data_IF_072833646018
#
_entry.id   IF_072833646018
#
_cell.length_a   1.000
_cell.length_b   1.000
_cell.length_c   1.000
_cell.angle_alpha   90.00
_cell.angle_beta   90.00
_cell.angle_gamma   90.00
#
_symmetry.space_group_name_H-M   'P 1'
#
loop_
_entity.id
_entity.type
_entity.pdbx_description
1 polymer ?
#
# COMPACT_ATOMS: atom_id res chain seq x y z
N UNK A 1 13.37 2.10 -1.30
CA UNK A 1 14.64 1.04 -0.23
C UNK A 1 13.95 1.71 1.59
N UNK A 2 14.08 3.02 1.74
CA UNK A 2 13.89 3.09 3.27
C UNK A 2 12.40 2.51 4.10
N UNK A 3 11.35 2.12 3.22
CA UNK A 3 10.36 1.53 3.79
C UNK A 3 9.88 0.09 4.08
N UNK A 4 11.20 -0.52 2.47
CA UNK A 4 11.22 -1.63 3.11
C UNK A 4 12.41 -2.91 4.12
N UNK A 5 13.20 -1.84 3.97
CA UNK A 5 14.34 -1.92 5.06
C UNK A 5 13.37 -1.55 7.14
N UNK A 6 12.51 -0.62 6.79
CA UNK A 6 12.04 -0.31 7.92
C UNK A 6 10.92 -1.44 8.49
N UNK A 7 10.37 -1.75 6.95
CA UNK A 7 9.05 -2.27 7.01
C UNK A 7 9.72 -3.61 7.71
N UNK A 8 10.53 -4.56 7.05
CA UNK A 8 11.25 -5.59 7.59
C UNK A 8 11.62 -5.61 8.84
N UNK A 9 12.28 -5.01 9.94
CA UNK A 9 12.90 -4.99 11.17
C UNK A 9 11.17 -4.54 11.97
N UNK A 10 10.36 -4.15 11.48
CA UNK A 10 9.08 -3.97 12.30
C UNK A 10 8.26 -5.01 12.29
N UNK A 11 8.17 -6.02 11.23
CA UNK A 11 7.46 -7.41 10.87
C UNK A 11 8.74 -8.21 11.80
N UNK A 12 9.69 -8.15 11.73
CA UNK A 12 10.36 -9.34 12.00
C UNK A 12 10.88 -9.46 13.74
N UNK A 13 10.49 -7.74 14.36
CA UNK A 13 10.30 -7.53 15.45
C UNK A 13 9.22 -8.08 16.10
N UNK A 14 8.15 -7.52 15.58
CA UNK A 14 6.65 -8.41 15.64
C UNK A 14 6.17 -9.92 15.51
N UNK A 15 7.02 -10.42 15.11
CA UNK A 15 7.30 -11.60 14.99
C UNK A 15 8.14 -12.39 16.36
N UNK A 16 9.43 -12.02 16.85
CA UNK A 16 10.00 -12.05 17.58
C UNK A 16 9.47 -11.51 18.72
N UNK A 17 8.68 -10.87 19.16
CA UNK A 17 8.08 -10.58 20.47
C UNK A 17 6.89 -11.51 20.48
N UNK A 18 5.95 -12.12 19.32
CA UNK A 18 5.06 -13.11 19.52
C UNK A 18 5.69 -14.33 19.90
N UNK A 19 6.77 -15.08 19.56
CA UNK A 19 7.48 -15.78 20.04
C UNK A 19 8.26 -15.86 21.51
N UNK A 20 8.28 -14.70 22.12
CA UNK A 20 8.83 -14.37 23.48
C UNK A 20 7.07 -14.38 24.20
N UNK A 21 5.63 -13.62 23.76
CA UNK A 21 4.85 -13.66 24.42
C UNK A 21 4.23 -15.05 24.71
N UNK A 22 4.79 -15.88 24.01
CA UNK A 22 4.60 -17.55 23.57
C UNK A 22 4.79 -18.13 25.39
N UNK A 23 5.88 -17.45 25.73
CA UNK A 23 6.62 -18.10 26.74
C UNK A 23 6.32 -17.40 28.41
N UNK A 24 5.64 -15.76 27.94
CA UNK A 24 5.34 -15.30 29.04
C UNK A 24 3.85 -14.77 28.76
N UNK A 25 2.73 -16.28 28.40
CA UNK A 25 1.05 -15.43 28.31
C UNK A 25 0.72 -14.42 29.80
N UNK A 26 0.76 -14.64 30.50
CA UNK A 26 0.56 -13.72 31.70
C UNK A 26 0.91 -12.19 32.02
N UNK A 27 2.43 -11.85 30.28
CA UNK A 27 2.73 -10.35 30.54
C UNK A 27 1.76 -9.82 29.12
N UNK A 28 0.65 -8.98 29.89
CA UNK A 28 -0.06 -8.30 28.49
C UNK A 28 0.82 -7.38 28.13
N UNK A 29 1.73 -6.65 28.28
CA UNK A 29 2.33 -5.35 27.50
C UNK A 29 2.97 -6.18 26.54
N UNK A 30 3.76 -7.42 26.52
CA UNK A 30 4.28 -8.40 25.30
C UNK A 30 3.30 -8.80 24.58
N UNK A 31 1.92 -9.25 24.81
CA UNK A 31 0.66 -9.48 23.76
C UNK A 31 0.48 -7.96 23.06
N UNK A 32 0.16 -7.03 23.71
CA UNK A 32 -0.11 -6.29 23.04
C UNK A 32 0.69 -5.43 22.13
N UNK A 33 2.44 -5.23 22.51
CA UNK A 33 3.42 -5.12 21.71
C UNK A 33 3.69 -5.91 20.54
N UNK A 34 3.33 -7.09 20.42
CA UNK A 34 3.25 -8.22 19.53
C UNK A 34 2.21 -7.53 18.38
N UNK A 35 1.05 -7.42 19.09
CA UNK A 35 0.05 -6.90 17.98
C UNK A 35 -0.03 -5.78 17.65
N UNK A 36 0.29 -4.93 17.85
CA UNK A 36 0.68 -4.03 17.03
C UNK A 36 2.05 -3.71 16.10
N UNK A 37 3.18 -4.59 16.72
CA UNK A 37 3.93 -4.50 15.66
C UNK A 37 3.63 -5.59 14.31
N UNK A 38 3.02 -6.21 14.59
CA UNK A 38 2.58 -7.15 13.25
C UNK A 38 1.46 -6.47 12.51
N UNK A 39 0.90 -5.49 13.27
CA UNK A 39 -0.08 -5.12 12.69
C UNK A 39 0.24 -3.81 11.60
N UNK A 40 1.00 -3.29 12.53
CA UNK A 40 2.22 -2.03 11.83
C UNK A 40 2.85 -2.57 10.33
N UNK A 41 3.51 -3.73 10.14
CA UNK A 41 3.74 -4.00 9.31
C UNK A 41 3.36 -3.63 7.54
N UNK A 42 2.13 -3.90 7.20
CA UNK A 42 1.24 -4.44 6.26
C UNK A 42 1.07 -3.09 5.62
N UNK A 43 0.81 -1.94 6.70
CA UNK A 43 0.34 -0.62 6.10
C UNK A 43 1.90 -0.16 5.48
N UNK A 44 3.17 -0.11 5.91
CA UNK A 44 4.15 0.20 5.86
C UNK A 44 4.93 -0.60 4.08
N UNK A 45 4.38 -2.03 4.28
CA UNK A 45 4.64 -2.70 2.93
C UNK A 45 3.90 -2.00 1.81
N UNK A 46 2.68 -1.21 2.17
CA UNK A 46 1.66 -1.04 1.00
C UNK A 46 2.10 0.09 0.96
N UNK A 47 2.85 1.08 1.78
CA UNK A 47 3.94 2.71 1.47
C UNK A 47 4.62 2.37 0.12
N UNK A 48 5.15 1.44 0.81
CA UNK A 48 6.13 1.13 -0.75
C UNK A 48 5.89 0.41 -1.95
N UNK A 49 4.96 0.18 -1.95
CA UNK A 49 4.09 -0.28 -3.24
C UNK A 49 3.44 1.22 -3.90
N UNK A 50 3.18 2.05 -2.55
CA UNK A 50 2.06 3.28 -3.23
C UNK A 50 3.41 4.56 -3.56
N UNK A 51 4.51 4.30 -3.25
CA UNK A 51 6.01 4.64 -3.90
C UNK A 51 6.12 4.51 -5.18
N UNK A 52 5.88 2.96 -5.25
CA UNK A 52 6.72 3.03 -6.62
C UNK A 52 5.62 2.69 -7.96
N UNK A 53 4.35 2.64 -7.50
CA UNK A 53 3.41 3.20 -8.40
C UNK A 53 3.27 4.70 -8.80
N UNK A 54 3.47 5.73 -7.62
CA UNK A 54 4.23 7.14 -7.49
C UNK A 54 5.52 7.26 -8.68
N UNK A 55 6.19 6.58 -8.71
CA UNK A 55 7.45 6.63 -9.57
C UNK A 55 7.06 5.92 -10.53
N UNK A 56 6.19 5.13 -11.00
CA UNK A 56 5.70 4.63 -12.47
C UNK A 56 4.86 5.72 -13.17
N UNK A 57 4.19 6.51 -12.45
CA UNK A 57 3.38 7.24 -12.80
C UNK A 57 3.98 9.01 -13.03
N UNK A 58 5.28 9.07 -12.55
CA UNK A 58 6.05 10.40 -12.83
C UNK A 58 6.71 9.59 -14.03
N UNK A 59 7.08 8.75 -14.67
CA UNK A 59 7.58 7.95 -15.58
C UNK A 59 6.45 7.87 -16.67
N UNK A 60 5.67 7.77 -16.64
CA UNK A 60 4.61 7.63 -17.77
C UNK A 60 3.56 8.97 -17.17
N UNK A 61 4.26 9.95 -17.01
CA UNK A 61 3.43 11.22 -16.97
C UNK A 61 1.62 11.17 -17.70
N UNK A 62 1.70 11.12 -19.07
CA UNK A 62 0.63 11.30 -20.27
C UNK A 62 -0.56 10.13 -19.91
N UNK A 63 -0.31 9.14 -19.21
CA UNK A 63 -1.31 7.97 -18.57
C UNK A 63 -2.05 8.02 -17.31
N UNK A 64 -1.07 8.96 -16.38
CA UNK A 64 -1.53 9.63 -14.98
C UNK A 64 -2.37 10.08 -15.08
N UNK A 65 -3.43 9.54 -14.23
CA UNK A 65 -4.80 10.61 -14.35
C UNK A 65 -4.53 11.72 -13.48
N UNK A 66 -3.79 11.31 -12.23
CA UNK A 66 -3.53 12.29 -11.40
C UNK A 66 -2.31 12.36 -10.77
N UNK A 67 -1.78 13.82 -10.00
CA UNK A 67 -0.73 14.17 -9.96
C UNK A 67 0.00 13.38 -8.68
N UNK A 68 1.49 12.60 -8.94
CA UNK A 68 1.44 11.21 -8.44
C UNK A 68 1.90 11.26 -7.24
N UNK A 69 2.45 12.75 -6.63
CA UNK A 69 3.43 12.97 -5.32
C UNK A 69 1.79 13.05 -4.30
N UNK A 70 0.73 13.49 -4.56
CA UNK A 70 -0.21 13.65 -4.18
C UNK A 70 -0.45 12.69 -3.62
N UNK A 71 -1.23 11.29 -4.61
CA UNK A 71 -1.63 9.96 -4.55
C UNK A 71 -0.97 9.26 -3.84
N UNK A 72 0.30 9.10 -3.68
CA UNK A 72 1.24 8.73 -2.61
C UNK A 72 1.35 8.91 -1.24
N UNK A 73 0.88 9.99 -1.01
CA UNK A 73 0.63 11.16 0.33
C UNK A 73 -0.92 10.57 1.17
N UNK A 74 -1.82 10.72 -0.35
CA UNK A 74 -3.11 10.22 0.30
C UNK A 74 -3.39 9.23 0.74
N UNK A 75 -2.63 7.62 0.02
CA UNK A 75 -3.28 6.68 0.68
C UNK A 75 -2.26 6.49 1.59
N UNK A 76 -1.03 7.01 1.71
CA UNK A 76 -0.05 6.62 2.98
C UNK A 76 -1.00 7.34 4.41
N UNK A 77 -1.38 8.23 4.29
CA UNK A 77 -2.37 9.05 5.46
C UNK A 77 -3.56 8.58 5.70
N UNK A 78 -4.13 7.47 4.82
CA UNK A 78 -5.68 6.82 4.66
C UNK A 78 -5.03 5.85 5.28
N UNK A 79 -4.49 5.22 4.88
CA UNK A 79 -3.50 3.88 5.78
C UNK A 79 -2.92 4.05 7.34
N UNK A 80 -2.51 4.80 7.31
CA UNK A 80 -2.28 5.44 8.88
C UNK A 80 -3.56 5.67 9.51
N UNK A 81 -4.77 6.25 9.21
CA UNK A 81 -5.53 6.70 9.91
C UNK A 81 -6.25 4.85 9.83
N UNK A 82 -6.80 4.22 9.04
CA UNK A 82 -7.02 2.84 9.22
C UNK A 82 -6.48 1.93 9.97
N UNK A 83 -4.89 2.50 10.33
CA UNK A 83 -3.99 1.48 11.03
C UNK A 83 -4.32 2.60 12.25
N UNK A 84 -4.37 3.65 12.65
CA UNK A 84 -4.47 4.32 13.80
C UNK A 84 -5.84 3.51 14.09
N UNK A 85 -7.33 3.32 13.66
CA UNK A 85 -8.69 2.79 14.03
C UNK A 85 -8.07 1.38 14.63
N UNK A 86 -7.40 0.82 13.81
CA UNK A 86 -6.93 -0.63 14.03
C UNK A 86 -6.24 -1.05 15.50
N UNK A 87 -5.39 0.12 15.68
CA UNK A 87 -4.81 0.03 16.84
C UNK A 87 -5.58 -0.09 18.33
N UNK A 88 -6.49 1.44 18.09
CA UNK A 88 -7.27 1.70 18.75
C UNK A 88 -8.29 0.78 19.10
N UNK A 89 -8.93 -0.04 18.31
CA UNK A 89 -9.59 -1.23 18.52
C UNK A 89 -8.65 -2.78 19.40
N UNK A 90 -7.56 -2.56 19.30
CA UNK A 90 -6.97 -3.47 19.66
C UNK A 90 -7.05 -3.26 21.22
N UNK A 91 -6.04 -1.86 20.89
CA UNK A 91 -5.69 -1.70 22.56
C UNK A 91 -6.70 -1.69 23.37
N UNK A 92 -7.86 -1.18 23.12
CA UNK A 92 -9.56 -1.30 23.59
C UNK A 92 -9.59 -2.51 23.90
N UNK A 93 -9.66 -3.66 23.31
CA UNK A 93 -9.36 -5.11 23.41
C UNK A 93 -8.70 -5.70 24.41
N UNK A 94 -7.30 -4.93 24.60
CA UNK A 94 -6.60 -5.45 25.54
C UNK A 94 -6.23 -5.63 27.46
N UNK A 95 -7.45 -4.23 27.01
CA UNK A 95 -7.39 -3.24 27.85
C UNK A 95 -9.02 -3.48 28.78
N UNK A 96 -9.97 -5.13 27.84
CA UNK A 96 -11.33 -4.71 28.74
C UNK A 96 -11.74 -5.53 29.68
N UNK A 97 -10.75 -6.76 30.32
CA UNK A 97 -11.10 -7.26 31.17
C UNK A 97 -12.35 -8.42 30.72
N UNK A 98 -12.79 -8.36 31.81
CA UNK A 98 -14.43 -8.61 31.86
C UNK A 98 -15.64 -7.95 30.92
N UNK A 99 -15.08 -6.68 30.61
CA UNK A 99 -16.19 -5.52 30.11
C UNK A 99 -16.74 -5.62 28.89
N UNK A 100 -17.68 -6.69 28.73
CA UNK A 100 -18.29 -6.94 27.28
C UNK A 100 -18.43 -6.28 26.12
N UNK A 101 -18.67 -4.53 26.38
CA UNK A 101 -19.08 -3.81 25.82
C UNK A 101 -17.76 -3.09 25.34
N UNK A 102 -16.76 -3.27 26.37
CA UNK A 102 -15.39 -2.93 25.29
C UNK A 102 -14.93 -3.34 24.62
N UNK A 103 -14.91 -5.09 24.88
CA UNK A 103 -14.52 -6.07 24.04
C UNK A 103 -15.15 -6.17 22.88
N UNK A 104 -16.83 -5.94 22.54
CA UNK A 104 -17.38 -5.67 21.49
C UNK A 104 -16.73 -4.52 20.74
N UNK A 105 -16.61 -3.29 21.31
CA UNK A 105 -16.23 -2.23 20.87
C UNK A 105 -14.92 -2.11 20.16
N UNK A 106 -13.94 -3.11 20.89
CA UNK A 106 -12.42 -3.14 20.22
C UNK A 106 -12.84 -4.00 19.16
N UNK A 107 -13.35 -5.16 19.44
CA UNK A 107 -13.73 -6.04 18.01
C UNK A 107 -14.19 -5.04 16.79
N UNK A 108 -15.03 -4.77 17.32
CA UNK A 108 -15.40 -3.96 15.98
C UNK A 108 -14.60 -3.32 15.08
N UNK A 109 -13.84 -2.27 16.20
CA UNK A 109 -13.08 -1.68 15.82
C UNK A 109 -12.02 -2.13 14.99
N UNK A 110 -11.44 -3.47 15.25
CA UNK A 110 -10.50 -3.79 14.46
C UNK A 110 -11.06 -4.79 13.05
N UNK A 111 -11.95 -5.34 12.99
CA UNK A 111 -13.00 -5.96 11.83
C UNK A 111 -13.03 -4.44 11.05
N UNK A 112 -13.52 -3.27 11.10
CA UNK A 112 -14.19 -2.69 10.24
C UNK A 112 -12.82 -1.93 9.98
N UNK A 113 -11.54 -2.04 10.60
CA UNK A 113 -10.55 -1.40 9.79
C UNK A 113 -10.02 -2.34 9.01
N UNK A 114 -9.46 -3.52 9.32
CA UNK A 114 -9.44 -4.76 8.41
C UNK A 114 -9.83 -4.82 7.05
N UNK A 115 -11.31 -4.50 7.68
CA UNK A 115 -11.96 -4.57 5.62
C UNK A 115 -12.50 -3.02 4.97
N UNK A 116 -12.00 -2.26 5.62
CA UNK A 116 -11.26 -0.89 5.02
C UNK A 116 -10.13 -1.06 4.23
N UNK A 117 -8.88 -1.65 5.27
CA UNK A 117 -7.48 -1.63 4.50
C UNK A 117 -8.18 -2.71 3.06
N UNK A 118 -8.47 -3.43 3.30
CA UNK A 118 -9.07 -4.28 2.32
C UNK A 118 -9.56 -3.34 1.05
N UNK A 119 -10.32 -2.75 0.77
CA UNK A 119 -11.29 -1.84 0.10
C UNK A 119 -10.16 -1.01 -0.26
N UNK A 120 -9.35 -0.34 0.22
CA UNK A 120 -8.00 0.80 0.19
C UNK A 120 -6.94 -0.32 -0.93
N UNK A 121 -6.98 -1.48 -0.54
CA UNK A 121 -5.90 -2.02 -1.37
C UNK A 121 -6.48 -2.51 -2.90
N UNK A 122 -8.20 -2.80 -2.75
CA UNK A 122 -8.25 -2.65 -3.55
C UNK A 122 -8.62 -1.67 -4.90
N UNK A 123 -8.95 -0.57 -4.26
CA UNK A 123 -8.45 0.59 -4.67
C UNK A 123 -7.35 0.68 -5.59
N UNK A 124 -6.47 0.93 -4.75
CA UNK A 124 -5.03 1.06 -5.15
C UNK A 124 -4.93 -0.14 -6.38
N UNK A 125 -5.08 -1.70 -6.52
CA UNK A 125 -5.05 -2.43 -7.49
C UNK A 125 -6.43 -2.20 -9.16
N UNK A 126 -6.81 -1.56 -9.05
CA UNK A 126 -7.83 -1.07 -9.44
C UNK A 126 -7.23 0.41 -10.21
N UNK A 127 -6.37 1.50 -9.94
CA UNK A 127 -5.80 2.21 -9.83
C UNK A 127 -4.76 1.82 -10.98
N UNK A 128 -4.17 0.84 -10.21
CA UNK A 128 -2.99 0.23 -11.30
C UNK A 128 -3.29 -0.63 -12.70
N UNK A 129 -4.72 -1.25 -12.58
CA UNK A 129 -5.83 -1.71 -13.47
C UNK A 129 -5.60 -0.57 -14.69
N UNK A 130 -6.28 0.78 -14.00
CA UNK A 130 -6.63 1.98 -14.75
C UNK A 130 -5.57 2.38 -15.55
N UNK A 131 -4.09 2.45 -14.71
CA UNK A 131 -3.06 2.43 -15.36
C UNK A 131 -2.24 2.17 -16.59
N UNK A 132 -2.39 0.53 -16.20
CA UNK A 132 -2.27 -0.09 -17.00
C UNK A 132 -3.41 -0.44 -18.53
N UNK A 133 -4.29 -0.51 -18.23
CA UNK A 133 -4.91 -0.56 -19.66
C UNK A 133 -5.03 1.04 -20.17
N UNK A 134 -4.47 2.08 -19.85
CA UNK A 134 -4.10 3.28 -20.58
C UNK A 134 -3.09 2.85 -21.55
N UNK A 135 -2.05 2.63 -20.46
CA UNK A 135 -0.80 2.24 -21.44
C UNK A 135 -0.77 1.35 -22.58
N UNK A 136 -1.19 -0.55 -22.44
CA UNK A 136 -1.61 -1.06 -23.55
C UNK A 136 -2.36 -0.46 -24.36
N UNK A 137 -3.29 0.58 -24.49
CA UNK A 137 -3.81 1.44 -25.23
C UNK A 137 -3.28 1.96 -25.96
N UNK A 138 -2.53 2.99 -25.70
CA UNK A 138 -1.30 3.56 -26.00
C UNK A 138 0.05 3.12 -26.48
N UNK A 139 -0.05 1.44 -27.03
CA UNK A 139 0.88 0.74 -26.87
C UNK A 139 2.09 1.77 -26.35
N UNK A 140 2.34 2.08 -25.59
CA UNK A 140 3.71 1.97 -24.43
C UNK A 140 4.19 1.49 -23.45
N UNK A 141 3.94 -0.04 -23.57
CA UNK A 141 4.55 -0.77 -22.69
C UNK A 141 5.78 -1.43 -23.10
N UNK A 142 6.58 -1.00 -22.46
CA UNK A 142 8.06 -1.26 -22.78
C UNK A 142 8.60 -2.31 -22.01
N UNK A 143 9.75 -3.14 -22.07
CA UNK A 143 9.70 -4.12 -21.34
C UNK A 143 9.65 -3.91 -19.58
N UNK A 144 10.70 -2.78 -19.57
CA UNK A 144 10.62 -2.48 -17.99
C UNK A 144 9.43 -2.26 -17.46
N UNK A 145 8.87 -1.36 -18.36
CA UNK A 145 6.87 -1.06 -17.29
C UNK A 145 6.43 -2.07 -17.38
N UNK A 146 6.38 -3.17 -18.45
CA UNK A 146 5.59 -4.68 -18.35
C UNK A 146 6.45 -5.20 -17.06
N UNK A 147 7.67 -5.36 -16.92
CA UNK A 147 8.10 -5.86 -15.45
C UNK A 147 7.21 -5.31 -13.97
N UNK A 148 7.59 -3.99 -14.32
CA UNK A 148 7.06 -3.40 -12.91
C UNK A 148 5.36 -3.37 -12.93
N UNK A 149 4.70 -3.59 -13.97
CA UNK A 149 3.43 -4.26 -13.77
C UNK A 149 2.82 -5.12 -13.35
N UNK A 150 4.03 -6.39 -13.75
CA UNK A 150 3.46 -7.51 -13.54
C UNK A 150 4.30 -7.64 -11.80
N UNK A 151 5.14 -6.97 -11.62
CA UNK A 151 5.71 -6.77 -10.04
C UNK A 151 4.77 -5.91 -8.98
N UNK A 152 3.95 -5.31 -9.71
CA UNK A 152 2.97 -4.44 -8.78
C UNK A 152 1.58 -5.17 -8.89
N UNK A 153 1.05 -6.21 -9.80
CA UNK A 153 0.24 -6.99 -9.70
C UNK A 153 0.34 -8.26 -8.72
N UNK A 154 1.33 -9.00 -8.60
CA UNK A 154 1.84 -9.73 -7.55
C UNK A 154 2.40 -9.40 -6.56
N UNK A 155 2.54 -8.27 -5.70
CA UNK A 155 2.84 -7.66 -4.49
C UNK A 155 1.35 -7.75 -4.30
N UNK A 156 0.65 -6.35 -4.82
CA UNK A 156 -0.63 -6.36 -4.10
C UNK A 156 -1.66 -7.19 -4.04
N UNK A 157 -1.26 -8.02 -5.28
CA UNK A 157 -2.30 -9.63 -4.97
C UNK A 157 -2.02 -10.32 -3.32
N UNK A 158 -0.50 -10.46 -3.04
CA UNK A 158 -0.08 -10.53 -1.74
C UNK A 158 -1.11 -10.05 -0.97
N UNK A 159 -0.72 -8.82 -0.79
CA UNK A 159 -1.35 -7.83 0.42
C UNK A 159 -2.71 -8.05 0.19
N UNK A 160 -3.81 -7.59 -0.55
CA UNK A 160 -5.25 -8.01 -0.75
C UNK A 160 -5.45 -9.32 0.02
N UNK A 161 -4.31 -10.19 -0.65
CA UNK A 161 -4.96 -11.50 -0.10
C UNK A 161 -5.17 -12.10 1.35
N UNK A 162 -3.81 -11.61 2.30
CA UNK A 162 -3.48 -11.38 3.34
C UNK A 162 -4.55 -10.35 3.85
N UNK A 163 -5.27 -9.45 3.40
CA UNK A 163 -5.57 -8.66 4.04
C UNK A 163 -7.37 -8.97 3.93
N UNK A 164 -7.78 -9.84 2.66
CA UNK A 164 -8.87 -10.56 3.03
C UNK A 164 -9.46 -11.83 4.10
N UNK A 165 -7.88 -12.25 4.48
CA UNK A 165 -7.84 -13.40 5.79
C UNK A 165 -7.88 -13.02 6.93
N UNK A 166 -7.63 -12.02 7.00
CA UNK A 166 -7.26 -11.12 8.10
C UNK A 166 -8.44 -10.82 8.34
N UNK A 167 -9.22 -9.77 7.52
CA UNK A 167 -10.98 -9.42 7.70
C UNK A 167 -11.77 -10.63 8.06
N UNK A 168 -11.57 -11.40 7.75
CA UNK A 168 -12.58 -12.62 7.93
C UNK A 168 -12.26 -13.35 9.18
N UNK A 169 -10.78 -13.00 9.56
CA UNK A 169 -10.38 -13.71 10.88
C UNK A 169 -10.63 -13.15 12.08
N UNK A 170 -10.48 -11.43 11.98
CA UNK A 170 -11.32 -10.18 12.45
C UNK A 170 -12.68 -10.34 12.80
N UNK A 171 -13.29 -10.30 11.72
CA UNK A 171 -14.41 -10.33 11.43
C UNK A 171 -15.11 -12.18 12.22
N UNK A 172 -15.00 -12.99 12.15
CA UNK A 172 -14.90 -14.12 13.20
C UNK A 172 -14.42 -14.14 14.50
N UNK A 173 -13.60 -13.33 15.02
CA UNK A 173 -13.27 -12.63 16.14
C UNK A 173 -14.61 -12.41 17.04
N UNK A 174 -15.06 -11.04 16.30
CA UNK A 174 -15.89 -10.35 16.82
C UNK A 174 -17.42 -10.99 16.84
N UNK A 175 -17.80 -11.87 15.65
CA UNK A 175 -18.82 -12.32 16.36
C UNK A 175 -18.75 -13.76 17.65
N UNK A 176 -17.71 -14.71 17.82
CA UNK A 176 -17.46 -15.34 18.58
C UNK A 176 -17.64 -13.98 19.79
N UNK A 177 -17.11 -12.69 20.61
CA UNK A 177 -17.28 -11.78 21.69
C UNK A 177 -18.35 -11.61 21.47
N UNK A 178 -19.38 -11.08 20.39
CA UNK A 178 -20.83 -11.16 19.95
C UNK A 178 -21.94 -11.88 20.80
N UNK A 179 -21.52 -12.99 19.90
CA UNK A 179 -22.34 -14.14 20.06
C UNK A 179 -21.68 -15.66 21.41
N UNK A 180 -20.69 -15.68 21.80
CA UNK A 180 -20.33 -16.68 22.55
C UNK A 180 -20.28 -17.66 21.23
N UNK A 181 -20.63 -18.02 19.95
CA UNK A 181 -20.65 -18.82 19.59
C UNK A 181 -19.22 -18.87 18.58
N UNK A 182 -18.88 -20.05 18.43
CA UNK A 182 -17.36 -20.35 17.23
C UNK A 182 -18.05 -21.34 16.22
N UNK A 183 -18.46 -20.88 15.16
CA UNK A 183 -19.13 -21.79 13.63
C UNK A 183 -17.54 -22.41 13.64
N UNK A 184 -17.93 -23.18 12.44
CA UNK A 184 -16.68 -24.22 12.27
C UNK A 184 -15.40 -23.51 11.56
N UNK A 185 -15.61 -22.44 10.91
CA UNK A 185 -14.32 -21.40 10.42
C UNK A 185 -13.97 -20.41 11.51
N UNK A 186 -14.53 -20.10 12.75
CA UNK A 186 -14.07 -20.02 14.11
C UNK A 186 -13.25 -20.76 14.47
N UNK A 187 -13.05 -22.30 14.38
CA UNK A 187 -12.76 -23.08 15.06
C UNK A 187 -11.44 -23.65 14.29
N UNK A 188 -12.00 -23.21 13.06
CA UNK A 188 -10.30 -23.88 12.23
C UNK A 188 -9.11 -22.52 12.42
N UNK A 189 -9.61 -21.08 12.21
CA UNK A 189 -8.57 -20.12 11.96
C UNK A 189 -8.63 -20.12 13.17
N UNK A 190 -9.13 -19.82 14.80
CA UNK A 190 -8.65 -19.54 15.73
C UNK A 190 -7.57 -21.00 16.58
N UNK A 191 -8.39 -22.13 16.68
CA UNK A 191 -7.28 -23.06 17.77
C UNK A 191 -6.17 -23.48 16.48
N UNK A 192 -5.90 -23.29 15.33
CA UNK A 192 -4.80 -23.84 14.79
C UNK A 192 -3.44 -22.30 14.25
N UNK A 193 -2.53 -22.38 14.70
CA UNK A 193 -1.65 -21.02 14.59
C UNK A 193 -1.16 -20.85 13.60
N UNK A 194 -1.02 -22.34 12.43
CA UNK A 194 -0.16 -22.43 10.95
C UNK A 194 -1.13 -21.59 10.08
N UNK A 195 -2.32 -21.25 10.47
CA UNK A 195 -2.62 -20.18 9.42
C UNK A 195 -2.46 -18.95 9.56
N UNK A 196 -2.09 -18.43 10.88
CA UNK A 196 -1.63 -17.05 10.76
C UNK A 196 -0.05 -17.29 10.22
N UNK A 197 0.62 -17.99 10.02
CA UNK A 197 1.89 -18.34 9.79
C UNK A 197 1.87 -18.44 8.26
N UNK A 198 0.64 -18.84 7.32
CA UNK A 198 0.56 -19.14 6.50
C UNK A 198 -0.11 -18.14 5.49
N UNK A 199 -1.17 -17.30 6.04
CA UNK A 199 -2.01 -16.30 5.75
C UNK A 199 -1.63 -15.39 5.94
N UNK A 200 -0.42 -14.63 7.55
CA UNK A 200 -0.24 -13.62 7.71
C UNK A 200 1.32 -13.29 7.09
N UNK A 201 2.09 -14.17 7.55
CA UNK A 201 3.55 -14.17 7.67
C UNK A 201 4.35 -14.29 6.29
N UNK A 202 3.65 -15.68 5.62
CA UNK A 202 3.69 -16.14 3.89
C UNK A 202 3.89 -14.66 2.97
N UNK A 203 2.63 -14.56 3.02
CA UNK A 203 2.30 -13.59 1.72
C UNK A 203 3.39 -12.38 1.96
N UNK A 204 3.57 -11.95 3.33
CA UNK A 204 4.85 -10.60 3.60
C UNK A 204 6.04 -11.05 3.41
N UNK A 205 6.47 -12.17 3.80
CA UNK A 205 7.71 -12.80 3.58
C UNK A 205 8.22 -13.21 1.83
N UNK A 206 7.14 -13.75 1.25
CA UNK A 206 7.16 -13.79 -0.48
C UNK A 206 6.89 -12.33 -0.67
N UNK A 207 6.10 -11.13 -0.77
CA UNK A 207 6.29 -9.70 -0.77
C UNK A 207 7.41 -8.97 -1.01
N UNK A 208 8.27 -9.27 0.38
CA UNK A 208 9.67 -8.82 0.83
C UNK A 208 10.61 -9.31 0.12
N UNK A 209 10.53 -10.89 -0.32
CA UNK A 209 11.46 -11.91 -1.30
C UNK A 209 11.55 -10.99 -2.96
N UNK A 210 10.02 -11.02 -3.48
CA UNK A 210 9.70 -10.87 -4.79
C UNK A 210 10.52 -9.23 -4.75
N UNK A 211 10.17 -8.36 -4.10
CA UNK A 211 10.99 -7.09 -3.93
C UNK A 211 12.30 -6.71 -4.02
N UNK A 212 12.86 -7.81 -3.75
CA UNK A 212 14.50 -7.89 -3.12
C UNK A 212 15.07 -8.52 -4.88
N UNK A 213 14.43 -9.54 -5.42
CA UNK A 213 14.89 -9.91 -6.91
C UNK A 213 14.36 -9.27 -8.03
N UNK A 214 13.26 -8.25 -8.08
CA UNK A 214 12.92 -7.65 -8.90
C UNK A 214 12.85 -6.19 -8.35
N UNK A 215 14.09 -5.39 -7.65
CA UNK A 215 14.20 -3.97 -7.55
C UNK A 215 13.59 -3.01 -8.37
N UNK A 216 12.64 -2.42 -8.13
CA UNK A 216 12.22 -1.29 -8.85
C UNK A 216 13.45 -0.06 -9.62
N UNK A 217 14.24 0.13 -8.61
CA UNK A 217 14.99 1.08 -9.00
C UNK A 217 15.91 0.63 -10.22
N UNK A 218 16.14 -0.69 -10.68
CA UNK A 218 16.63 -0.93 -11.98
C UNK A 218 15.53 -0.77 -13.22
N UNK A 219 14.54 -0.46 -13.02
CA UNK A 219 13.73 -0.62 -14.49
C UNK A 219 12.95 0.68 -14.15
N UNK A 220 13.16 1.71 -13.27
CA UNK A 220 12.51 3.15 -13.18
C UNK A 220 13.59 4.19 -13.22
N UNK A 221 13.94 4.96 -13.94
CA UNK A 221 15.04 6.10 -13.20
C UNK A 221 14.96 6.57 -12.05
N UNK A 222 16.06 7.45 -11.35
CA UNK A 222 16.05 7.51 -9.78
C UNK A 222 14.84 9.14 -9.54
N UNK A 223 15.90 9.95 -10.68
CA UNK A 223 14.88 11.13 -11.09
C UNK A 223 13.17 11.21 -11.26
N UNK A 224 12.85 11.74 -10.39
CA UNK A 224 11.66 12.23 -10.96
C UNK A 224 11.10 12.94 -11.94
N UNK A 225 12.02 13.92 -12.46
CA UNK A 225 11.95 14.34 -13.96
C UNK A 225 12.15 13.85 -15.29
N UNK A 226 12.35 12.57 -14.93
CA UNK A 226 12.78 11.74 -15.93
C UNK A 226 11.45 11.08 -16.38
N UNK A 227 10.62 11.37 -17.62
CA UNK A 227 9.42 10.59 -18.00
C UNK A 227 9.92 9.63 -19.77
N UNK A 228 9.03 8.84 -19.87
CA UNK A 228 9.25 8.05 -20.94
C UNK A 228 7.82 9.42 -22.30
N UNK A 229 8.78 9.67 -23.28
CA UNK A 229 8.29 10.23 -24.60
C UNK A 229 7.19 9.05 -25.14
N UNK A 230 6.41 9.78 -26.02
CA UNK A 230 5.46 8.69 -27.20
C UNK A 230 6.50 7.68 -28.19
N UNK A 231 8.12 8.28 -28.37
CA UNK A 231 8.60 7.59 -29.13
C UNK A 231 9.45 6.57 -28.05
N UNK A 232 9.07 6.08 -27.07
CA UNK A 232 9.37 5.45 -25.97
C UNK A 232 10.98 5.56 -25.72
N UNK A 233 11.47 6.50 -25.96
CA UNK A 233 13.01 7.18 -25.49
C UNK A 233 12.61 8.59 -24.19
N UNK A 234 13.75 7.92 -23.17
CA UNK A 234 13.52 9.01 -21.89
C UNK A 234 13.68 10.51 -22.06
N UNK A 235 13.32 11.15 -21.24
CA UNK A 235 13.33 12.70 -21.72
C UNK A 235 13.52 13.53 -20.18
N UNK A 236 14.19 14.63 -19.73
CA UNK A 236 13.98 15.18 -18.63
C UNK A 236 13.18 16.31 -18.88
N UNK A 237 12.58 16.45 -18.26
CA UNK A 237 10.89 17.53 -18.22
C UNK A 237 11.00 18.35 -16.86
N UNK A 238 10.59 19.55 -16.31
CA UNK A 238 10.55 20.14 -15.55
C UNK A 238 9.52 19.41 -14.05
N UNK A 239 9.36 18.26 -14.26
CA UNK A 239 8.79 17.11 -13.35
C UNK A 239 7.20 17.80 -13.14
N UNK A 240 6.12 17.18 -12.00
CA UNK A 240 5.06 17.68 -12.22
C UNK A 240 5.22 18.99 -11.22
N UNK A 241 4.88 19.94 -11.79
CA UNK A 241 5.06 21.64 -11.15
C UNK A 241 3.23 21.67 -10.78
N UNK A 242 2.81 21.90 -9.84
CA UNK A 242 1.49 22.66 -9.70
C UNK A 242 1.31 23.61 -8.62
N UNK A 243 0.55 24.97 -9.48
CA UNK A 243 0.42 26.40 -9.01
C UNK A 243 -0.28 26.18 -7.70
N UNK A 244 -0.99 26.24 -7.69
CA UNK A 244 -2.37 25.87 -6.98
C UNK A 244 -1.70 25.97 -5.40
N UNK A 245 -2.63 26.60 -4.31
CA UNK A 245 -2.60 26.83 -3.18
C UNK A 245 -2.56 25.45 -1.89
N UNK A 246 -1.70 25.50 -1.35
CA UNK A 246 -1.39 24.20 -0.17
C UNK A 246 -2.37 23.47 0.27
N UNK A 247 -3.42 24.81 0.51
CA UNK A 247 -4.97 24.64 1.29
C UNK A 247 -5.87 23.74 0.25
N UNK A 248 -5.69 24.16 -1.29
CA UNK A 248 -7.14 23.73 -1.80
C UNK A 248 -6.23 22.31 -2.23
N UNK A 249 -5.09 22.32 -2.64
CA UNK A 249 -4.57 21.04 -2.39
C UNK A 249 -4.44 19.90 -1.41
N UNK A 250 -4.64 20.05 -0.42
CA UNK A 250 -5.17 19.22 0.69
C UNK A 250 -6.39 19.13 0.77
N UNK A 251 -7.33 20.04 0.40
CA UNK A 251 -8.70 19.35 0.44
C UNK A 251 -9.13 18.68 -0.73
N UNK A 252 -8.85 18.67 -2.02
CA UNK A 252 -9.44 18.02 -2.78
C UNK A 252 -7.73 16.88 -3.45
N UNK A 253 -7.23 16.05 -3.07
CA UNK A 253 -5.88 15.61 -3.15
C UNK A 253 -5.79 14.88 -4.80
N UNK A 254 -7.11 14.80 -5.57
CA UNK A 254 -7.30 13.71 -6.91
C UNK A 254 -7.82 14.88 -7.59
N UNK A 255 -8.12 16.23 -7.49
CA UNK A 255 -8.51 17.68 -8.45
C UNK A 255 -9.70 16.89 -9.02
N UNK A 256 -10.67 16.56 -8.64
CA UNK A 256 -11.96 16.37 -8.56
C UNK A 256 -12.67 17.28 -9.39
N UNK A 257 -12.81 18.77 -8.96
CA UNK A 257 -13.22 19.97 -8.31
C UNK A 257 -12.84 20.18 -10.37
N UNK A 258 -10.85 20.43 -10.45
CA UNK A 258 -10.61 20.17 -11.76
C UNK A 258 -11.35 19.81 -12.98
N UNK A 259 -10.96 18.75 -12.85
CA UNK A 259 -11.78 17.45 -13.53
C UNK A 259 -13.22 17.78 -14.46
N UNK A 260 -13.87 18.42 -12.78
CA UNK A 260 -15.41 18.72 -13.52
C UNK A 260 -15.45 19.98 -13.82
N UNK A 261 -14.78 20.88 -13.92
CA UNK A 261 -14.64 22.30 -14.16
C UNK A 261 -13.75 22.81 -15.83
N UNK A 262 -13.43 21.22 -16.43
CA UNK A 262 -12.76 21.06 -17.50
C UNK A 262 -11.27 21.59 -17.57
N UNK A 263 -11.05 22.63 -16.68
CA UNK A 263 -9.61 23.38 -16.29
C UNK A 263 -8.18 22.02 -15.68
N UNK A 264 -7.57 21.39 -16.78
CA UNK A 264 -6.48 20.79 -16.72
C UNK A 264 -5.66 21.17 -16.45
N UNK A 265 -5.20 22.08 -15.46
CA UNK A 265 -4.34 23.33 -15.21
C UNK A 265 -2.85 22.24 -15.40
N UNK A 266 -2.23 21.39 -15.35
CA UNK A 266 -1.57 20.97 -15.59
C UNK A 266 -0.67 20.77 -17.08
N UNK A 267 0.09 21.81 -17.10
CA UNK A 267 0.74 22.27 -18.87
C UNK A 267 1.03 20.27 -19.43
N UNK A 268 0.83 20.62 -20.27
CA UNK A 268 0.95 18.91 -20.46
C UNK A 268 2.80 19.01 -20.91
N UNK A 269 3.42 18.96 -20.34
CA UNK A 269 4.70 19.12 -20.82
C UNK A 269 5.49 17.83 -21.28
N UNK A 270 5.37 16.94 -21.16
CA UNK A 270 5.20 15.84 -22.44
C UNK A 270 5.00 16.11 -23.60
N UNK A 271 3.59 16.97 -24.28
CA UNK A 271 4.22 17.38 -25.11
C UNK A 271 5.06 17.93 -25.84
N UNK A 272 5.78 18.58 -25.14
CA UNK A 272 7.07 19.49 -25.85
C UNK A 272 7.77 18.75 -25.50
N UNK A 273 8.56 17.50 -25.43
CA UNK A 273 9.55 16.52 -26.07
C UNK A 273 9.25 16.51 -27.34
N UNK A 274 7.92 16.31 -28.34
CA UNK A 274 7.91 16.46 -29.71
C UNK A 274 8.41 18.01 -30.22
N UNK A 275 8.82 19.14 -29.74
CA UNK A 275 9.04 20.19 -30.34
C UNK A 275 10.75 20.16 -29.63
N UNK A 276 11.16 18.88 -29.61
CA UNK A 276 12.48 18.78 -28.98
C UNK A 276 13.31 19.84 -28.05
N UNK A 277 12.06 20.69 -26.98
CA UNK A 277 12.69 21.44 -25.94
C UNK A 277 12.99 20.83 -24.65
N UNK A 278 12.60 19.39 -24.54
CA UNK A 278 12.97 18.77 -23.78
C UNK A 278 14.52 17.51 -24.28
N UNK A 279 15.90 18.27 -23.30
CA UNK A 279 16.82 16.89 -23.64
C UNK A 279 16.49 16.10 -23.45
N UNK A 280 16.73 14.62 -24.43
CA UNK A 280 17.12 13.22 -24.33
C UNK A 280 18.03 13.13 -22.92
N UNK A 281 17.09 12.26 -22.16
CA UNK A 281 18.13 11.95 -21.26
C UNK A 281 18.96 10.27 -21.28
N UNK A 282 20.35 10.46 -21.40
CA UNK A 282 21.19 9.55 -21.91
C UNK A 282 21.55 9.21 -20.49
N UNK A 283 21.35 7.79 -20.41
CA UNK A 283 22.06 7.12 -18.90
C UNK A 283 23.18 6.82 -19.03
N UNK A 284 23.93 7.56 -18.11
CA UNK A 284 25.42 7.43 -18.34
C UNK A 284 25.58 6.16 -17.25
N UNK A 285 25.32 5.24 -17.41
CA UNK A 285 25.16 4.48 -16.23
C UNK A 285 25.81 2.51 -17.21
N UNK A 286 25.60 3.11 -18.28
CA UNK A 286 26.30 1.43 -19.15
C UNK A 286 28.13 1.81 -19.18
N UNK A 287 28.79 2.51 -18.03
CA UNK A 287 29.70 2.57 -18.47
C UNK A 287 30.38 1.67 -16.97
#
# INVERSE_FOLDING_TARGET
MFFMCWGGLVFTSGWVMRSVSSFYPENRNFYISESILILCGPPIYSAAEYNILGRLMHYLPMHAPLNPSRLIYFFIYLGALVEGLTAAGAARLSTAGDDQKLQRSGGTLVAVGSVLQAAVECIFIGMIAHLHNRCVRSNMLTSNVRTVFIMLYGTSGLVLFRSIFRAVEKFSTLNVISTGQCDGVCDAVLRHEWYLYAFEAAPMVLYTYWLNIVHPGKYLPNKTTVYLGFDKEEYEGPGWTDKRSKWETFADPFDLKGAINGQKEHEKFWLLSQDGTHPKYHNELQA
#
